data_IF_565689878791
#
_entry.id   IF_565689878791
#
_cell.length_a   1.000
_cell.length_b   1.000
_cell.length_c   1.000
_cell.angle_alpha   90.00
_cell.angle_beta   90.00
_cell.angle_gamma   90.00
#
_symmetry.space_group_name_H-M   'P 1'
#
loop_
_entity.id
_entity.type
_entity.pdbx_description
1 polymer ?
#
# COMPACT_ATOMS: atom_id res chain seq x y z
N UNK A 1 -13.12 -14.74 -1.57
CA UNK A 1 -14.70 -16.16 -1.41
C UNK A 1 -15.86 -15.57 -0.84
N UNK A 2 -17.11 -15.62 -1.04
CA UNK A 2 -17.86 -15.52 -0.24
C UNK A 2 -18.31 -15.30 1.24
N UNK A 3 -17.62 -15.87 2.12
CA UNK A 3 -17.30 -16.41 3.32
C UNK A 3 -16.62 -15.00 3.77
N UNK A 4 -15.36 -14.49 3.50
CA UNK A 4 -14.28 -13.60 3.82
C UNK A 4 -15.02 -12.42 3.63
N UNK A 5 -16.05 -12.31 2.07
CA UNK A 5 -16.86 -11.06 2.31
C UNK A 5 -17.72 -10.87 3.30
N UNK A 6 -18.51 -11.98 3.70
CA UNK A 6 -19.13 -12.10 4.70
C UNK A 6 -18.74 -11.85 6.26
N UNK A 7 -17.51 -12.39 6.66
CA UNK A 7 -17.07 -11.82 7.90
C UNK A 7 -16.19 -10.30 7.83
N UNK A 8 -15.98 -9.89 7.14
CA UNK A 8 -15.93 -8.34 6.58
C UNK A 8 -16.63 -7.52 6.68
N UNK A 9 -17.56 -8.50 6.35
CA UNK A 9 -19.07 -7.40 6.59
C UNK A 9 -19.48 -6.97 8.16
N UNK A 10 -19.39 -8.21 8.64
CA UNK A 10 -20.21 -8.83 10.23
C UNK A 10 -19.35 -7.72 11.14
N UNK A 11 -18.01 -7.63 10.70
CA UNK A 11 -16.68 -6.95 11.67
C UNK A 11 -17.16 -5.51 11.51
N UNK A 12 -17.46 -5.05 10.18
CA UNK A 12 -17.58 -3.17 9.94
C UNK A 12 -19.25 -3.42 10.17
N UNK A 13 -20.09 -3.93 10.51
CA UNK A 13 -21.31 -3.62 11.04
C UNK A 13 -21.28 -3.47 12.30
N UNK A 14 -20.50 -4.04 13.04
CA UNK A 14 -20.56 -3.98 14.67
C UNK A 14 -19.83 -2.37 14.85
N UNK A 15 -19.29 -1.65 14.02
CA UNK A 15 -18.20 -0.69 14.04
C UNK A 15 -18.81 0.55 13.65
N UNK A 16 -20.01 0.86 13.09
CA UNK A 16 -20.10 1.88 12.23
C UNK A 16 -21.79 1.94 11.46
N UNK A 17 -22.84 2.26 12.27
CA UNK A 17 -24.19 2.04 11.54
C UNK A 17 -24.31 2.94 10.15
N UNK A 18 -23.40 4.16 10.17
CA UNK A 18 -23.40 4.33 8.10
C UNK A 18 -23.13 4.45 7.65
N UNK A 19 -22.47 2.69 7.83
CA UNK A 19 -22.13 1.86 6.66
C UNK A 19 -23.44 1.21 5.93
N UNK A 20 -24.54 0.83 6.56
CA UNK A 20 -25.50 0.73 6.33
C UNK A 20 -26.46 1.83 5.33
N UNK A 21 -26.39 2.54 5.86
CA UNK A 21 -27.24 3.71 5.21
C UNK A 21 -26.56 4.25 4.05
N UNK A 22 -25.58 4.29 3.81
CA UNK A 22 -24.82 4.36 2.66
C UNK A 22 -25.30 3.28 1.77
N UNK A 23 -25.09 2.31 2.19
CA UNK A 23 -25.15 1.01 1.05
C UNK A 23 -26.54 1.06 0.81
N UNK A 24 -27.43 1.39 1.40
CA UNK A 24 -28.73 0.97 1.10
C UNK A 24 -28.62 2.54 0.26
N UNK A 25 -28.84 3.78 0.22
CA UNK A 25 -28.82 4.51 -0.68
C UNK A 25 -28.09 4.26 -2.04
N UNK A 26 -26.85 3.94 -1.78
CA UNK A 26 -25.95 3.80 -3.19
C UNK A 26 -26.75 2.45 -4.28
N UNK A 27 -27.47 1.87 -3.20
CA UNK A 27 -28.34 0.31 -3.89
C UNK A 27 -29.71 0.95 -4.64
N UNK A 28 -30.27 1.88 -3.25
CA UNK A 28 -31.69 2.28 -3.94
C UNK A 28 -31.91 3.35 -4.68
N UNK A 29 -30.92 4.31 -4.57
CA UNK A 29 -30.91 5.58 -5.30
C UNK A 29 -30.92 5.34 -6.97
N UNK A 30 -30.02 4.90 -7.44
CA UNK A 30 -29.84 4.11 -8.86
C UNK A 30 -31.46 3.54 -9.18
N UNK A 31 -31.60 2.13 -8.35
CA UNK A 31 -32.64 2.00 -8.71
C UNK A 31 -34.10 2.39 -8.42
N UNK A 32 -34.27 3.51 -8.00
CA UNK A 32 -35.53 4.57 -7.98
C UNK A 32 -35.43 4.90 -8.88
N UNK A 33 -33.84 6.02 -9.59
CA UNK A 33 -34.11 6.93 -10.51
C UNK A 33 -34.48 5.78 -11.78
N UNK A 34 -34.00 4.97 -12.17
CA UNK A 34 -33.89 4.36 -13.36
C UNK A 34 -35.15 3.51 -13.25
N UNK A 35 -35.92 3.53 -12.10
CA UNK A 35 -37.66 2.87 -12.14
C UNK A 35 -38.28 4.35 -12.73
N UNK A 36 -38.06 5.77 -11.63
CA UNK A 36 -38.98 6.69 -12.35
C UNK A 36 -38.50 7.07 -14.12
N UNK A 37 -37.28 7.22 -14.72
CA UNK A 37 -36.98 7.22 -15.78
C UNK A 37 -37.63 6.26 -16.83
N UNK A 38 -37.95 4.64 -16.01
CA UNK A 38 -38.85 3.76 -16.96
C UNK A 38 -40.10 4.09 -16.91
N UNK A 39 -40.77 5.05 -16.29
CA UNK A 39 -42.53 5.21 -16.15
C UNK A 39 -42.50 6.20 -17.52
N UNK A 40 -41.69 6.93 -17.72
CA UNK A 40 -41.67 7.34 -19.03
C UNK A 40 -41.62 6.88 -20.13
N UNK A 41 -40.67 5.42 -20.57
CA UNK A 41 -40.35 4.81 -21.60
C UNK A 41 -41.16 3.57 -21.67
N UNK A 42 -42.20 3.52 -21.11
CA UNK A 42 -42.85 2.00 -21.36
C UNK A 42 -42.54 0.57 -20.80
N UNK A 43 -41.07 0.72 -20.59
CA UNK A 43 -40.57 -1.20 -21.22
C UNK A 43 -40.44 -1.26 -19.47
N UNK A 44 -41.41 -1.94 -18.88
CA UNK A 44 -41.30 -2.50 -17.23
C UNK A 44 -40.05 -3.02 -17.05
N UNK A 45 -39.89 -4.51 -17.95
CA UNK A 45 -38.79 -5.79 -16.96
C UNK A 45 -37.52 -5.53 -17.93
N UNK A 46 -37.26 -4.68 -18.74
CA UNK A 46 -35.71 -4.21 -18.88
C UNK A 46 -34.88 -3.17 -17.81
N UNK A 47 -35.85 -2.73 -17.05
CA UNK A 47 -35.72 -1.52 -16.00
C UNK A 47 -35.10 -2.28 -14.91
N UNK A 48 -35.89 -3.09 -14.37
CA UNK A 48 -35.88 -4.26 -13.47
C UNK A 48 -34.61 -4.45 -13.01
N UNK A 49 -34.11 -5.41 -14.32
CA UNK A 49 -32.70 -6.24 -14.56
C UNK A 49 -31.48 -5.25 -14.28
N UNK A 50 -31.57 -4.25 -14.99
CA UNK A 50 -30.60 -3.46 -15.44
C UNK A 50 -30.34 -2.06 -14.06
N UNK A 51 -31.51 -1.89 -13.67
CA UNK A 51 -31.58 -1.11 -11.99
C UNK A 51 -30.79 -1.69 -11.16
N UNK A 52 -31.05 -3.16 -10.97
CA UNK A 52 -30.71 -4.20 -9.85
C UNK A 52 -28.65 -4.02 -10.10
N UNK A 53 -28.65 -4.47 -11.73
CA UNK A 53 -27.64 -4.70 -11.93
C UNK A 53 -26.40 -3.71 -11.37
N UNK A 54 -26.80 -2.48 -12.10
CA UNK A 54 -26.07 -1.06 -11.30
C UNK A 54 -25.80 -0.85 -10.77
N UNK A 55 -27.41 -0.75 -9.49
CA UNK A 55 -27.27 -0.79 -8.04
C UNK A 55 -26.03 -1.87 -7.45
N UNK A 56 -26.24 -2.95 -7.86
CA UNK A 56 -24.93 -3.99 -7.28
C UNK A 56 -23.99 -3.31 -7.27
N UNK A 57 -23.37 -3.08 -8.75
CA UNK A 57 -21.82 -2.97 -8.97
C UNK A 57 -21.58 -1.60 -8.25
N UNK A 58 -22.79 -0.48 -8.53
CA UNK A 58 -22.35 0.68 -7.58
C UNK A 58 -22.33 0.28 -6.12
N UNK A 59 -22.78 -0.77 -5.17
CA UNK A 59 -22.55 -1.09 -3.78
C UNK A 59 -21.77 -1.92 -3.60
N UNK A 60 -21.37 -2.56 -4.83
CA UNK A 60 -19.35 -3.19 -4.52
C UNK A 60 -18.30 -2.47 -4.46
N UNK A 61 -19.02 -1.26 -5.51
CA UNK A 61 -17.59 -0.40 -5.43
C UNK A 61 -17.63 0.77 -4.47
N UNK A 62 -18.54 1.17 -3.69
CA UNK A 62 -18.40 1.89 -2.15
C UNK A 62 -18.05 0.85 -1.43
N UNK A 63 -18.46 -0.50 -1.14
CA UNK A 63 -17.88 -1.19 -0.20
C UNK A 63 -16.55 -1.40 -0.57
N UNK A 64 -15.98 -1.85 -1.84
CA UNK A 64 -14.58 -1.75 -2.11
C UNK A 64 -13.97 -0.57 -1.67
N UNK A 65 -14.10 0.53 -2.14
CA UNK A 65 -13.20 1.76 -1.50
C UNK A 65 -13.56 2.37 -0.17
N UNK A 66 -14.56 1.71 0.55
CA UNK A 66 -14.60 1.85 2.02
C UNK A 66 -13.24 0.61 2.99
N UNK A 67 -13.43 -0.41 2.11
CA UNK A 67 -13.05 -1.00 3.07
C UNK A 67 -11.08 -0.87 2.48
N UNK A 68 -10.97 -0.26 1.39
CA UNK A 68 -9.56 0.00 1.40
C UNK A 68 -9.13 1.08 2.45
N UNK A 69 -10.14 2.15 2.45
CA UNK A 69 -9.45 3.05 3.47
C UNK A 69 -9.19 2.55 4.57
N UNK A 70 -10.78 2.23 5.02
CA UNK A 70 -10.09 1.14 6.88
C UNK A 70 -9.22 0.63 6.58
N UNK A 71 -8.64 -0.40 6.30
CA UNK A 71 -7.19 -1.07 6.17
C UNK A 71 -6.41 0.23 6.05
N UNK A 72 -6.09 1.15 5.15
CA UNK A 72 -5.01 2.38 5.25
C UNK A 72 -4.81 2.69 6.77
N UNK A 73 -6.18 3.14 7.36
CA UNK A 73 -6.33 3.86 8.56
C UNK A 73 -5.86 2.62 9.75
N UNK A 74 -6.32 1.27 9.75
CA UNK A 74 -5.76 0.64 10.28
C UNK A 74 -3.97 0.36 10.61
N UNK A 75 -3.73 0.29 9.37
CA UNK A 75 -1.91 0.41 9.00
C UNK A 75 -1.39 1.49 9.08
N UNK A 76 -2.04 2.82 8.72
CA UNK A 76 -1.25 3.99 9.48
C UNK A 76 -0.61 4.29 10.86
N UNK A 77 0.55 4.33 10.97
CA UNK A 77 1.08 4.32 12.49
C UNK A 77 1.53 2.34 12.56
N UNK A 78 1.70 1.95 11.71
CA UNK A 78 2.58 0.79 11.88
C UNK A 78 3.67 0.62 10.95
N UNK A 79 4.92 0.25 11.78
CA UNK A 79 5.83 0.38 10.71
C UNK A 79 5.87 -0.75 9.43
N UNK A 80 5.98 -0.30 8.58
CA UNK A 80 5.81 -0.77 7.20
C UNK A 80 4.88 -0.41 6.34
N UNK A 81 3.56 0.03 6.66
CA UNK A 81 2.45 0.58 6.10
C UNK A 81 2.57 0.56 4.96
N UNK A 82 3.68 2.49 4.95
CA UNK A 82 3.88 2.53 3.73
C UNK A 82 4.56 1.64 2.60
N UNK A 83 4.98 0.81 2.66
CA UNK A 83 5.95 -0.44 2.07
C UNK A 83 4.66 -1.58 1.41
N UNK A 84 3.86 -1.44 2.60
CA UNK A 84 2.61 -2.47 2.61
C UNK A 84 1.82 -1.51 0.87
N UNK A 85 1.62 -0.75 1.28
CA UNK A 85 1.23 0.59 0.60
C UNK A 85 0.84 0.41 -1.27
N UNK A 86 2.73 0.47 -1.03
CA UNK A 86 3.20 0.49 -2.11
C UNK A 86 3.21 -0.87 -3.08
N UNK A 87 3.43 -1.94 -2.17
CA UNK A 87 3.92 -3.37 -2.83
C UNK A 87 2.06 -3.62 -3.28
N UNK A 88 0.92 -3.02 -3.02
CA UNK A 88 -0.46 -3.06 -3.58
C UNK A 88 -0.70 -2.09 -4.36
N UNK A 89 0.53 -1.40 -5.12
CA UNK A 89 -0.24 -0.27 -5.81
C UNK A 89 -0.24 -1.28 -7.51
N UNK A 90 -0.86 -0.87 -8.30
CA UNK A 90 -1.99 -1.37 -9.36
C UNK A 90 -1.16 -0.79 -10.55
N UNK A 91 -0.27 -1.16 -11.23
CA UNK A 91 0.11 -0.76 -12.65
C UNK A 91 -1.23 0.33 -13.34
N UNK A 92 -0.87 1.37 -13.76
CA UNK A 92 -1.81 2.39 -14.32
C UNK A 92 -1.99 1.91 -15.84
N UNK A 93 -2.64 2.77 -16.89
CA UNK A 93 -2.44 2.63 -18.08
C UNK A 93 -1.14 3.44 -18.19
N UNK A 94 -0.19 2.54 -18.57
CA UNK A 94 1.17 3.10 -19.35
C UNK A 94 2.01 3.29 -18.29
N UNK A 95 1.55 2.90 -16.96
CA UNK A 95 2.54 2.67 -15.93
C UNK A 95 2.93 1.43 -15.28
N UNK A 96 4.27 1.09 -14.76
CA UNK A 96 4.95 -0.11 -14.52
C UNK A 96 5.43 0.32 -13.35
N UNK A 97 5.26 -0.35 -11.82
CA UNK A 97 5.85 0.05 -10.86
C UNK A 97 6.49 -1.21 -10.40
N UNK A 98 8.12 -1.39 -9.92
CA UNK A 98 8.60 -2.45 -9.49
C UNK A 98 9.03 -1.96 -7.78
N UNK A 99 8.57 -2.54 -6.65
CA UNK A 99 8.78 -2.18 -5.33
C UNK A 99 9.91 -3.13 -4.63
N UNK A 100 10.45 -2.34 -3.97
CA UNK A 100 11.28 -3.09 -2.94
C UNK A 100 10.76 -2.31 -1.83
N UNK A 101 10.51 -2.92 -0.62
CA UNK A 101 10.43 -2.50 0.93
C UNK A 101 11.88 -2.77 1.68
N UNK A 102 12.02 -1.89 2.46
CA UNK A 102 12.54 -1.71 3.86
C UNK A 102 14.22 -1.98 2.93
N UNK A 103 14.76 -0.63 1.83
CA UNK A 103 16.01 -0.88 1.44
C UNK A 103 16.80 -0.45 2.42
N UNK A 104 16.42 0.62 4.01
CA UNK A 104 17.00 0.82 4.69
C UNK A 104 15.89 0.85 5.76
N UNK A 105 16.69 0.35 6.76
CA UNK A 105 15.70 0.09 8.43
C UNK A 105 17.25 0.38 9.31
N UNK A 106 16.40 1.57 10.63
CA UNK A 106 17.46 1.82 11.28
C UNK A 106 16.52 0.97 13.02
N UNK A 107 17.39 1.17 14.08
CA UNK A 107 16.45 0.61 15.31
C UNK A 107 15.54 1.15 15.73
N UNK A 108 14.69 2.47 15.02
CA UNK A 108 13.50 2.90 15.54
C UNK A 108 12.48 2.74 14.51
N UNK A 109 12.98 1.44 14.14
CA UNK A 109 11.70 1.20 13.13
C UNK A 109 11.12 1.93 11.76
N UNK A 110 12.28 3.09 12.23
CA UNK A 110 12.15 3.95 10.25
C UNK A 110 12.81 3.02 9.21
N UNK A 111 11.98 3.27 8.42
CA UNK A 111 11.81 2.95 6.56
C UNK A 111 11.90 3.30 5.77
N UNK A 112 13.29 2.98 4.84
CA UNK A 112 12.74 3.78 3.37
C UNK A 112 12.59 2.38 2.50
N UNK A 113 11.74 2.64 1.71
CA UNK A 113 11.18 1.85 0.74
C UNK A 113 11.73 2.76 -0.61
N UNK A 114 11.96 1.36 -1.66
CA UNK A 114 12.26 2.14 -2.96
C UNK A 114 11.32 0.82 -3.96
N UNK A 115 10.81 2.53 -5.16
CA UNK A 115 10.16 2.23 -6.11
C UNK A 115 10.38 2.61 -7.01
N UNK A 116 10.70 1.66 -8.37
CA UNK A 116 11.17 2.01 -9.44
C UNK A 116 9.83 1.68 -10.35
N UNK A 117 9.73 3.14 -11.28
CA UNK A 117 8.75 3.25 -12.01
C UNK A 117 9.12 4.42 -13.37
N UNK A 118 7.95 4.24 -13.98
CA UNK A 118 7.80 5.18 -15.15
C UNK A 118 8.45 6.43 -14.69
N UNK A 119 8.10 7.33 -13.67
CA UNK A 119 8.88 8.51 -13.41
C UNK A 119 10.17 8.88 -13.09
N UNK A 120 11.20 7.37 -12.66
CA UNK A 120 12.19 7.25 -12.74
C UNK A 120 12.14 6.43 -10.98
N UNK A 121 13.53 6.63 -9.92
CA UNK A 121 13.34 6.09 -8.58
C UNK A 121 12.55 6.89 -7.71
N UNK A 122 11.93 6.31 -7.07
CA UNK A 122 11.04 7.16 -5.69
C UNK A 122 11.59 6.58 -4.71
N UNK A 123 12.42 7.03 -3.65
CA UNK A 123 12.41 6.75 -2.49
C UNK A 123 11.27 6.98 -1.18
N UNK A 124 10.33 6.18 -0.69
CA UNK A 124 9.68 6.38 0.15
C UNK A 124 10.11 6.18 1.62
N UNK A 125 10.03 7.47 2.15
CA UNK A 125 10.67 7.54 3.69
C UNK A 125 8.83 7.35 4.74
N UNK A 126 9.34 6.46 5.83
CA UNK A 126 8.97 6.09 6.74
C UNK A 126 9.07 6.41 8.24
N UNK A 127 8.33 6.74 9.02
CA UNK A 127 9.40 6.92 10.58
C UNK A 127 9.55 9.01 10.71
N UNK A 128 9.73 9.50 11.58
CA UNK A 128 10.15 10.55 11.89
C UNK A 128 11.16 11.43 10.54
N UNK A 129 10.86 12.29 10.08
CA UNK A 129 11.67 13.26 9.21
C UNK A 129 13.26 13.56 9.00
N UNK A 130 13.22 13.76 10.50
CA UNK A 130 14.59 14.39 10.61
C UNK A 130 15.77 12.72 10.77
N UNK A 131 15.04 11.50 11.29
CA UNK A 131 15.72 10.48 11.23
C UNK A 131 15.69 9.37 9.63
N UNK A 132 14.90 9.79 9.29
CA UNK A 132 14.39 9.56 7.56
C UNK A 132 15.76 9.91 6.82
N UNK A 133 15.74 11.36 6.70
CA UNK A 133 16.10 12.30 5.36
C UNK A 133 17.89 11.68 5.25
N UNK A 134 18.32 11.72 6.55
CA UNK A 134 20.34 10.90 6.64
C UNK A 134 20.08 9.53 5.60
N UNK A 135 18.99 8.58 5.69
CA UNK A 135 18.93 7.08 5.33
C UNK A 135 18.63 7.16 3.86
N UNK A 136 17.51 8.41 2.96
CA UNK A 136 17.06 8.52 1.81
C UNK A 136 18.23 9.28 1.29
N UNK A 137 18.81 10.30 1.71
CA UNK A 137 20.25 10.86 1.10
C UNK A 137 21.28 9.85 0.97
N UNK A 138 21.35 9.22 1.98
CA UNK A 138 22.48 7.92 1.59
C UNK A 138 22.01 7.00 0.61
N UNK A 139 20.79 6.56 0.74
CA UNK A 139 20.58 5.63 -0.36
C UNK A 139 20.55 6.42 -1.87
N UNK A 140 20.10 7.68 -1.83
CA UNK A 140 20.16 8.52 -3.09
C UNK A 140 21.09 8.33 -3.70
N UNK A 141 22.36 8.71 -2.58
CA UNK A 141 23.96 9.08 -3.41
C UNK A 141 24.06 7.56 -3.70
N UNK A 142 23.53 6.29 -3.35
CA UNK A 142 23.84 5.22 -3.75
C UNK A 142 23.32 4.83 -4.97
N UNK A 143 21.98 5.22 -5.27
CA UNK A 143 21.33 5.02 -6.28
C UNK A 143 21.39 5.80 -7.48
N UNK A 144 22.00 7.41 -7.25
CA UNK A 144 22.81 7.85 -8.31
C UNK A 144 24.02 7.21 -9.69
N UNK A 145 24.90 6.60 -9.07
CA UNK A 145 25.91 5.77 -9.43
C UNK A 145 25.57 4.84 -10.11
N UNK A 146 24.29 4.03 -10.11
CA UNK A 146 23.42 3.24 -10.67
C UNK A 146 22.48 3.56 -11.77
N UNK A 147 21.94 4.58 -11.43
CA UNK A 147 20.37 4.84 -12.71
C UNK A 147 21.41 5.91 -13.78
N UNK A 148 22.21 6.56 -13.20
CA UNK A 148 22.69 7.54 -14.44
C UNK A 148 21.46 8.70 -14.23
N UNK A 149 21.60 8.93 -15.59
CA UNK A 149 20.55 10.43 -15.83
C UNK A 149 19.04 10.10 -15.31
N UNK A 150 18.50 8.91 -14.90
CA UNK A 150 17.31 8.49 -14.10
C UNK A 150 16.95 9.50 -13.01
N UNK A 151 16.03 10.61 -13.14
CA UNK A 151 15.51 11.31 -11.57
C UNK A 151 15.33 10.50 -10.44
N UNK A 152 15.82 10.76 -9.86
CA UNK A 152 15.40 10.04 -8.10
C UNK A 152 14.69 11.21 -7.40
N UNK A 153 13.36 11.02 -6.82
CA UNK A 153 12.70 11.71 -6.33
C UNK A 153 12.56 11.12 -5.08
N UNK A 154 12.09 11.69 -3.65
CA UNK A 154 11.81 11.83 -2.32
C UNK A 154 10.94 11.63 -1.40
N UNK A 155 10.02 10.95 -1.16
CA UNK A 155 8.72 11.18 -0.35
C UNK A 155 8.60 10.78 0.58
N UNK A 156 8.21 11.68 1.67
CA UNK A 156 8.25 11.02 3.05
C UNK A 156 6.73 10.73 3.72
N UNK A 157 5.82 9.24 3.90
CA UNK A 157 4.88 9.14 4.00
C UNK A 157 4.21 9.13 5.47
N UNK A 158 3.76 10.08 5.81
CA UNK A 158 3.15 10.25 7.17
C UNK A 158 2.23 11.47 7.34
N UNK A 159 1.82 11.82 8.14
CA UNK A 159 0.60 12.71 8.93
C UNK A 159 0.91 14.53 8.33
N UNK A 160 2.69 14.30 8.71
CA UNK A 160 2.72 16.10 9.11
C UNK A 160 2.72 16.96 7.88
N UNK A 161 2.94 17.88 8.26
CA UNK A 161 3.15 18.92 6.97
C UNK A 161 4.06 18.75 6.04
N UNK A 162 3.89 18.92 4.61
CA UNK A 162 4.81 18.04 3.73
C UNK A 162 5.36 16.83 3.52
N UNK A 163 4.51 15.77 4.61
CA UNK A 163 4.25 14.47 4.02
C UNK A 163 2.89 13.66 3.68
N UNK A 164 3.30 12.33 2.73
CA UNK A 164 2.09 12.16 1.86
C UNK A 164 1.17 11.37 3.24
N UNK A 165 0.38 11.67 2.96
CA UNK A 165 -0.69 10.17 4.03
C UNK A 165 -0.73 9.35 3.05
N UNK A 166 -0.18 8.08 3.23
CA UNK A 166 -0.82 6.43 3.08
C UNK A 166 -1.81 6.31 1.74
N UNK A 167 -2.66 6.78 2.35
CA UNK A 167 -4.33 6.82 2.04
C UNK A 167 -4.05 7.69 -0.07
N UNK A 168 -3.04 8.97 0.19
CA UNK A 168 -2.47 9.54 -0.79
C UNK A 168 -1.63 9.23 -1.67
N UNK A 169 -0.71 7.98 -1.30
CA UNK A 169 0.57 7.72 -1.59
C UNK A 169 0.38 7.15 -3.09
N UNK A 170 -0.21 6.44 -3.41
CA UNK A 170 -0.20 5.76 -4.93
C UNK A 170 -0.32 6.85 -5.92
N UNK A 171 -1.66 7.79 -5.35
CA UNK A 171 -2.11 9.15 -6.49
C UNK A 171 -0.84 10.38 -6.28
N UNK A 172 -0.10 10.05 -5.69
CA UNK A 172 1.18 11.36 -5.81
C UNK A 172 1.73 11.12 -6.55
N UNK A 173 2.32 9.40 -6.15
CA UNK A 173 3.00 9.05 -7.33
C UNK A 173 2.97 9.09 -8.54
N UNK A 174 1.87 8.62 -8.96
CA UNK A 174 1.15 8.55 -10.17
C UNK A 174 1.14 9.80 -11.03
N UNK A 175 1.15 11.00 -10.11
CA UNK A 175 1.61 12.25 -10.41
C UNK A 175 2.34 13.09 -10.95
N UNK A 176 3.60 12.28 -10.49
CA UNK A 176 4.91 12.30 -11.30
C UNK A 176 5.43 12.50 -12.46
N UNK A 177 6.25 13.31 -12.88
CA UNK A 177 6.03 13.48 -14.49
C UNK A 177 7.08 11.57 -15.19
N UNK A 178 6.57 11.75 -15.96
CA UNK A 178 7.31 10.42 -16.71
C UNK A 178 8.44 10.27 -17.46
N UNK A 179 9.32 9.80 -16.94
CA UNK A 179 10.77 10.37 -17.61
C UNK A 179 11.51 9.06 -18.29
N UNK A 180 10.69 7.42 -17.85
CA UNK A 180 11.11 6.48 -18.43
C UNK A 180 10.05 5.52 -19.17
N UNK A 181 10.66 4.83 -20.13
CA UNK A 181 9.51 4.18 -20.24
C UNK A 181 9.04 2.80 -20.20
N UNK A 182 7.86 2.14 -19.99
CA UNK A 182 7.53 1.26 -19.30
C UNK A 182 8.50 -0.15 -19.33
N UNK A 183 8.41 -0.52 -20.49
CA UNK A 183 9.82 -1.72 -20.80
C UNK A 183 10.75 -1.26 -20.02
N UNK A 184 11.51 -0.05 -19.42
CA UNK A 184 12.94 -0.07 -18.99
C UNK A 184 12.83 -0.02 -17.81
N UNK A 185 11.35 0.13 -17.68
CA UNK A 185 11.15 -0.32 -15.74
C UNK A 185 11.65 -1.35 -14.97
N UNK A 186 11.53 -2.44 -15.46
CA UNK A 186 11.66 -4.06 -14.81
C UNK A 186 13.38 -3.69 -15.30
N UNK A 187 13.63 -3.36 -16.46
CA UNK A 187 15.53 -3.32 -16.70
C UNK A 187 16.56 -2.80 -16.26
N UNK A 188 15.68 -1.30 -14.96
CA UNK A 188 16.28 -0.61 -13.96
C UNK A 188 16.14 -1.35 -12.86
N UNK A 189 14.96 -1.82 -12.56
CA UNK A 189 14.70 -2.19 -11.16
C UNK A 189 15.82 -3.59 -10.93
N UNK A 190 15.63 -4.34 -12.10
CA UNK A 190 16.65 -5.62 -12.24
C UNK A 190 18.27 -5.32 -12.27
N UNK A 191 18.77 -4.27 -12.52
CA UNK A 191 20.31 -3.45 -12.79
C UNK A 191 20.09 -3.08 -11.35
N UNK A 192 19.25 -2.23 -10.63
CA UNK A 192 19.95 -1.88 -9.05
C UNK A 192 19.59 -2.75 -7.75
N UNK A 193 18.64 -3.78 -8.57
CA UNK A 193 19.25 -5.48 -7.63
C UNK A 193 19.94 -6.22 -7.45
N UNK A 194 20.65 -6.26 -8.81
CA UNK A 194 22.03 -6.89 -9.36
C UNK A 194 22.89 -6.42 -8.59
N UNK A 195 22.77 -5.28 -8.40
CA UNK A 195 24.01 -4.47 -7.58
C UNK A 195 23.41 -4.06 -6.18
N UNK A 196 23.02 -4.78 -5.91
CA UNK A 196 22.43 -4.81 -4.29
C UNK A 196 22.77 -6.37 -3.90
N UNK A 197 22.61 -7.48 -4.54
CA UNK A 197 22.81 -8.95 -4.35
C UNK A 197 24.43 -9.06 -4.02
N UNK A 198 25.33 -8.38 -4.68
CA UNK A 198 26.78 -8.18 -4.77
C UNK A 198 27.33 -7.76 -3.73
N UNK A 199 26.73 -7.20 -2.89
CA UNK A 199 26.91 -6.48 -1.46
C UNK A 199 26.27 -6.92 0.01
N UNK A 200 25.79 -8.20 0.19
CA UNK A 200 24.77 -8.54 1.09
C UNK A 200 23.64 -8.37 1.62
N UNK A 201 23.27 -7.33 1.10
CA UNK A 201 21.80 -6.52 1.55
C UNK A 201 20.95 -6.91 1.49
N UNK A 202 20.26 -8.25 2.23
CA UNK A 202 19.07 -8.83 1.87
C UNK A 202 18.07 -8.25 2.74
N UNK A 203 17.06 -7.27 1.60
CA UNK A 203 15.76 -6.54 1.84
C UNK A 203 15.03 -7.16 2.83
N UNK A 204 14.24 -6.29 3.67
CA UNK A 204 13.24 -7.01 4.55
C UNK A 204 12.04 -7.59 4.06
N UNK A 205 11.75 -8.67 4.72
CA UNK A 205 10.42 -9.90 4.63
C UNK A 205 9.53 -9.07 3.73
N UNK A 206 8.60 -9.45 2.58
CA UNK A 206 7.99 -9.07 2.27
C UNK A 206 6.76 -9.10 3.26
N UNK A 207 5.97 -7.98 3.49
CA UNK A 207 4.73 -8.04 4.39
C UNK A 207 4.66 -7.19 5.71
N UNK A 208 3.49 -6.56 6.41
CA UNK A 208 3.62 -5.47 7.48
C UNK A 208 3.99 -6.72 8.53
N UNK A 209 5.29 -5.88 9.38
CA UNK A 209 5.65 -5.86 10.38
C UNK A 209 4.54 -6.48 11.29
N UNK A 210 4.17 -7.76 11.79
CA UNK A 210 3.30 -7.87 13.11
C UNK A 210 3.83 -7.20 14.02
N UNK A 211 3.06 -6.26 14.85
CA UNK A 211 3.05 -5.98 16.28
C UNK A 211 3.45 -6.74 16.95
N UNK A 212 4.68 -5.69 17.28
CA UNK A 212 5.11 -6.55 18.87
C UNK A 212 4.88 -8.25 18.95
N UNK A 213 5.17 -9.29 17.95
CA UNK A 213 5.48 -10.40 18.83
C UNK A 213 6.69 -10.57 19.01
N UNK A 214 6.57 -10.32 20.60
CA UNK A 214 8.16 -9.95 21.72
C UNK A 214 9.20 -10.95 20.76
N UNK A 215 10.18 -10.18 19.82
CA UNK A 215 11.28 -10.65 19.49
C UNK A 215 12.02 -11.34 20.81
N UNK A 216 11.39 -12.91 21.16
CA UNK A 216 12.75 -13.28 22.02
C UNK A 216 14.02 -12.93 21.51
N UNK A 217 14.54 -11.90 22.03
CA UNK A 217 16.03 -11.86 21.98
C UNK A 217 16.80 -13.50 21.70
N UNK A 218 16.93 -13.87 20.56
CA UNK A 218 17.59 -15.39 20.38
C UNK A 218 18.63 -15.13 21.40
N UNK A 219 18.29 -15.98 22.89
CA UNK A 219 19.42 -16.64 23.63
C UNK A 219 20.92 -16.29 23.08
N UNK A 220 21.91 -16.03 23.67
CA UNK A 220 23.03 -15.64 22.89
C UNK A 220 23.22 -17.51 22.98
N UNK A 221 24.27 -17.86 22.33
CA UNK A 221 24.63 -19.32 22.04
C UNK A 221 25.08 -19.73 23.70
N UNK A 222 25.86 -18.51 24.16
CA UNK A 222 26.29 -18.65 25.81
C UNK A 222 24.92 -18.69 26.23
N UNK A 223 24.23 -18.08 26.69
CA UNK A 223 23.02 -17.97 27.29
C UNK A 223 22.10 -19.63 27.76
N UNK A 224 22.55 -19.85 26.17
CA UNK A 224 21.41 -21.55 26.02
C UNK A 224 22.65 -22.68 26.75
N UNK A 225 23.81 -22.28 26.58
CA UNK A 225 24.93 -23.65 27.50
C UNK A 225 24.92 -23.13 29.20
N UNK A 226 24.45 -22.13 29.46
CA UNK A 226 24.44 -21.41 30.80
C UNK A 226 23.01 -21.98 31.48
N UNK A 227 21.80 -22.23 30.64
CA UNK A 227 20.69 -22.58 31.35
C UNK A 227 20.69 -24.24 30.81
N UNK A 228 21.65 -24.63 30.66
CA UNK A 228 21.38 -26.45 30.83
C UNK A 228 22.24 -26.90 31.55
N UNK A 229 23.19 -26.21 32.41
CA UNK A 229 24.19 -26.10 33.17
C UNK A 229 23.70 -26.29 34.56
N UNK A 230 22.32 -25.31 34.64
CA UNK A 230 21.48 -25.26 36.06
C UNK A 230 20.85 -26.28 35.81
N UNK A 231 20.52 -27.12 35.16
CA UNK A 231 19.31 -28.03 35.28
C UNK A 231 19.75 -29.64 35.45
N UNK A 232 21.18 -29.77 35.99
CA UNK A 232 21.61 -30.77 36.92
C UNK A 232 22.49 -30.02 38.03
#
# INVERSE_FOLDING_TARGET
TRSQMWQAFNIQRKQDNTHIRYLLLAHLLPAVLLFLLGFVWGNKWLRQCTGRRLGAKLATLVVRRRLQVSVYERASGQAGAAGWALDNMRDGVGMKWVTKQGVQVNNHMDLVHRVVGTPGVVLVGEGEKQRIKPMMDKERRRLARIVGDTPIYEVVSGEGEDEVPIKKLQRHLMRLPRNIKKHEVVALASRVEAREMGRGNMGMPKGPIPNQAKVQKGMNRRARRAAQRNKH
#
